data_IF_155182244611
#
_entry.id   IF_155182244611
#
_cell.length_a   1.000
_cell.length_b   1.000
_cell.length_c   1.000
_cell.angle_alpha   90.00
_cell.angle_beta   90.00
_cell.angle_gamma   90.00
#
_symmetry.space_group_name_H-M   'P 1'
#
loop_
_entity.id
_entity.type
_entity.pdbx_description
1 polymer ?
#
# COMPACT_ATOMS: atom_id res chain seq x y z
N UNK A 1 -1.36 8.55 27.01
CA UNK A 1 -1.36 9.56 25.78
C UNK A 1 -1.28 8.95 24.46
N UNK A 2 -1.76 9.58 23.74
CA UNK A 2 -2.74 9.05 22.60
C UNK A 2 -1.18 9.55 21.28
N UNK A 3 -1.56 7.96 20.60
CA UNK A 3 -0.51 8.25 19.30
C UNK A 3 -2.01 8.21 17.97
N UNK A 4 -1.71 9.29 16.89
CA UNK A 4 -2.91 9.84 16.32
C UNK A 4 -2.09 9.52 14.77
N UNK A 5 -3.13 8.46 13.89
CA UNK A 5 -3.22 8.90 12.75
C UNK A 5 -3.55 9.93 11.60
N UNK A 6 -3.17 10.00 11.13
CA UNK A 6 -3.50 10.82 9.95
C UNK A 6 -3.56 10.79 8.19
N UNK A 7 -4.82 10.44 8.13
CA UNK A 7 -4.93 9.85 6.88
C UNK A 7 -6.28 10.44 6.37
N UNK A 8 -6.41 10.84 4.61
CA UNK A 8 -7.66 11.07 3.91
C UNK A 8 -8.91 10.29 4.03
N UNK A 9 -8.64 8.72 3.50
CA UNK A 9 -9.13 7.95 4.34
C UNK A 9 -9.24 6.77 5.16
N UNK A 10 -9.98 5.71 5.67
CA UNK A 10 -9.57 4.77 6.76
C UNK A 10 -10.45 3.64 6.42
N UNK A 11 -10.48 2.31 6.39
CA UNK A 11 -10.85 1.13 6.61
C UNK A 11 -12.18 1.29 7.49
N UNK A 12 -13.54 0.71 7.34
CA UNK A 12 -13.44 0.23 5.97
C UNK A 12 -14.17 1.07 5.31
N UNK A 13 -14.38 2.44 4.97
CA UNK A 13 -14.96 3.21 4.02
C UNK A 13 -14.20 3.09 2.92
N UNK A 14 -12.41 3.38 3.23
CA UNK A 14 -11.63 3.38 2.26
C UNK A 14 -10.43 2.63 2.75
N UNK A 15 -10.05 1.12 1.48
CA UNK A 15 -9.55 0.36 1.41
C UNK A 15 -8.85 -0.14 0.22
N UNK A 16 -7.74 1.19 0.20
CA UNK A 16 -6.62 1.31 -0.75
C UNK A 16 -5.17 0.60 -0.08
N UNK A 17 -4.64 0.32 -0.76
CA UNK A 17 -3.15 -0.29 -0.05
C UNK A 17 -2.40 0.55 1.40
N UNK A 18 -2.12 1.85 0.73
CA UNK A 18 -1.54 2.46 1.47
C UNK A 18 -1.95 2.52 3.29
N UNK A 19 -4.07 2.59 3.32
CA UNK A 19 -4.98 3.05 4.45
C UNK A 19 -4.82 1.37 4.88
N UNK A 20 -4.94 0.36 4.55
CA UNK A 20 -5.15 -0.92 4.64
C UNK A 20 -3.85 -1.03 5.65
N UNK A 21 -2.44 -0.63 5.08
CA UNK A 21 -1.44 -0.82 5.79
C UNK A 21 -1.28 0.37 6.69
N UNK A 22 -1.58 1.47 7.20
CA UNK A 22 -1.32 2.51 8.12
C UNK A 22 -2.66 1.28 9.07
N UNK A 23 -3.55 1.03 8.89
CA UNK A 23 -4.23 0.48 9.76
C UNK A 23 -3.96 -1.05 10.58
N UNK A 24 -3.42 -1.34 9.73
CA UNK A 24 -2.87 -3.03 10.34
C UNK A 24 -1.69 -2.93 11.42
N UNK A 25 -0.83 -1.53 11.08
CA UNK A 25 0.39 -1.05 11.76
C UNK A 25 -0.35 -0.42 12.56
N UNK A 26 -1.23 0.38 13.00
CA UNK A 26 -1.78 1.45 14.06
C UNK A 26 -2.42 -0.01 14.74
N UNK A 27 -3.28 -0.85 14.39
CA UNK A 27 -3.78 -1.61 15.16
C UNK A 27 -2.86 -2.36 15.80
N UNK A 28 -1.85 -2.46 15.59
CA UNK A 28 -0.77 -3.59 16.53
C UNK A 28 -0.13 -3.03 17.24
N UNK A 29 -0.18 -1.83 17.64
CA UNK A 29 0.38 -0.65 18.88
C UNK A 29 -0.41 -1.05 19.89
N UNK A 30 0.50 -1.13 21.40
CA UNK A 30 -0.73 -1.63 22.35
C UNK A 30 -1.13 -0.22 23.21
N UNK A 31 -0.57 1.23 22.78
CA UNK A 31 -1.29 2.39 23.17
C UNK A 31 -2.49 2.82 22.50
N UNK A 32 -3.07 3.53 23.10
CA UNK A 32 -4.21 4.01 22.62
C UNK A 32 -4.10 4.54 21.13
N UNK A 33 -4.86 4.07 20.29
CA UNK A 33 -4.71 5.21 19.04
C UNK A 33 -5.87 5.46 18.15
N UNK A 34 -5.96 7.20 17.97
CA UNK A 34 -7.07 7.45 17.29
C UNK A 34 -6.69 7.98 16.07
N UNK A 35 -7.25 7.70 15.00
CA UNK A 35 -7.24 7.57 13.46
C UNK A 35 -8.26 9.35 12.99
N UNK A 36 -7.48 10.42 12.38
CA UNK A 36 -8.27 11.68 12.43
C UNK A 36 -8.13 11.32 10.74
N UNK A 37 -9.56 11.62 10.05
CA UNK A 37 -9.97 11.22 8.60
C UNK A 37 -10.74 12.73 8.46
N UNK A 38 -11.27 12.59 6.80
CA UNK A 38 -11.91 13.17 5.99
C UNK A 38 -13.50 13.18 5.99
N UNK A 39 -13.71 11.53 6.84
CA UNK A 39 -14.89 11.48 6.41
C UNK A 39 -16.01 12.18 7.52
N UNK A 40 -17.11 11.68 7.06
CA UNK A 40 -18.15 12.97 7.81
C UNK A 40 -18.74 12.37 8.75
N UNK A 41 -18.61 11.22 9.42
CA UNK A 41 -18.64 11.25 10.81
C UNK A 41 -17.44 10.11 11.59
N UNK A 42 -17.51 10.42 12.72
CA UNK A 42 -16.85 8.98 13.86
C UNK A 42 -16.98 7.84 13.71
N UNK A 43 -16.58 6.64 14.02
CA UNK A 43 -16.24 5.64 13.75
C UNK A 43 -15.48 4.23 14.82
N UNK A 44 -15.62 3.48 14.77
CA UNK A 44 -14.73 1.99 15.03
C UNK A 44 -14.24 0.99 14.42
N UNK A 45 -13.19 0.61 13.70
CA UNK A 45 -12.35 0.09 12.97
C UNK A 45 -11.72 -1.31 13.78
N UNK A 46 -11.88 -2.19 14.26
CA UNK A 46 -10.62 -3.19 14.27
C UNK A 46 -10.09 -2.85 16.09
N UNK A 47 -10.82 -2.24 16.83
CA UNK A 47 -10.15 -1.36 17.84
C UNK A 47 -9.65 -0.23 17.62
N UNK A 48 -9.33 0.63 16.66
CA UNK A 48 -9.30 1.78 16.16
C UNK A 48 -10.23 2.57 16.13
N UNK A 49 -10.32 3.85 17.17
CA UNK A 49 -10.83 5.03 16.69
C UNK A 49 -10.73 5.79 15.79
N UNK A 50 -11.59 6.39 14.50
CA UNK A 50 -11.82 6.66 14.06
C UNK A 50 -12.57 8.05 14.18
N UNK A 51 -12.06 9.62 13.89
CA UNK A 51 -12.74 11.16 14.32
C UNK A 51 -12.80 11.63 13.04
N UNK A 52 -13.36 12.53 12.69
CA UNK A 52 -13.77 13.30 11.64
C UNK A 52 -12.70 14.10 12.33
N UNK A 53 -12.06 14.97 10.73
CA UNK A 53 -11.21 16.07 11.12
C UNK A 53 -12.37 17.36 11.26
N UNK A 54 -11.85 18.07 11.81
CA UNK A 54 -13.06 19.23 12.23
C UNK A 54 -12.57 20.64 11.11
N UNK A 55 -12.42 20.23 9.83
CA UNK A 55 -12.29 21.29 8.70
C UNK A 55 -13.03 20.69 7.91
N UNK A 56 -13.55 21.35 6.58
CA UNK A 56 -14.38 20.91 5.95
C UNK A 56 -13.18 20.60 4.31
N UNK A 57 -12.07 21.80 4.14
CA UNK A 57 -11.14 21.22 3.17
C UNK A 57 -9.55 20.72 3.76
N UNK A 58 -9.96 19.60 4.09
CA UNK A 58 -8.50 18.59 4.55
C UNK A 58 -7.55 18.08 3.54
N UNK A 59 -8.15 18.19 2.16
CA UNK A 59 -7.30 18.31 0.98
C UNK A 59 -6.93 19.66 0.89
N UNK A 60 -7.17 20.55 1.28
CA UNK A 60 -6.18 21.92 0.48
C UNK A 60 -5.28 22.13 1.39
N UNK A 61 -4.09 21.89 0.71
CA UNK A 61 -2.62 22.04 1.08
C UNK A 61 -2.30 23.15 1.82
N UNK A 62 -3.18 24.34 1.51
CA UNK A 62 -3.17 25.90 1.91
C UNK A 62 -4.38 25.58 3.11
N UNK A 63 -4.62 24.65 3.57
CA UNK A 63 -5.69 24.32 5.39
C UNK A 63 -4.42 24.60 6.26
N UNK A 64 -4.78 25.73 6.94
CA UNK A 64 -4.36 26.27 7.98
C UNK A 64 -4.27 24.43 8.87
N UNK A 65 -3.23 24.13 9.40
CA UNK A 65 -2.95 23.34 10.44
C UNK A 65 -3.50 23.48 11.63
N UNK A 66 -3.93 24.65 11.85
CA UNK A 66 -4.41 25.00 13.69
C UNK A 66 -5.51 24.16 14.05
N UNK A 67 -7.00 23.88 13.31
CA UNK A 67 -7.95 23.25 13.63
C UNK A 67 -7.35 21.34 13.71
N UNK A 68 -6.53 21.12 13.22
CA UNK A 68 -5.94 19.89 13.37
C UNK A 68 -5.19 19.73 14.62
N UNK A 69 -3.92 20.89 14.87
CA UNK A 69 -2.88 20.97 16.14
C UNK A 69 -4.43 21.19 17.04
N UNK A 70 -5.44 21.41 17.35
CA UNK A 70 -6.07 21.53 18.83
C UNK A 70 -6.43 20.33 18.84
N UNK A 71 -7.55 19.90 17.78
CA UNK A 71 -7.88 18.64 17.93
C UNK A 71 -6.89 17.47 18.75
N UNK A 72 -5.37 17.56 18.11
CA UNK A 72 -4.45 17.19 18.45
C UNK A 72 -3.76 17.17 19.79
N UNK A 73 -3.78 18.39 20.48
CA UNK A 73 -3.94 19.28 21.65
C UNK A 73 -5.44 18.12 22.52
N UNK A 74 -6.30 18.27 22.55
CA UNK A 74 -7.74 17.99 23.18
C UNK A 74 -7.11 16.37 23.23
N UNK A 75 -6.76 15.57 22.55
CA UNK A 75 -6.89 14.09 21.81
C UNK A 75 -4.88 13.59 23.06
N UNK A 76 -4.41 14.96 23.38
CA UNK A 76 -3.25 14.48 24.17
C UNK A 76 -2.24 13.84 23.47
N UNK A 77 -1.94 13.94 21.72
CA UNK A 77 -1.40 13.51 20.97
C UNK A 77 0.06 13.62 21.37
N UNK A 78 0.74 12.21 21.41
CA UNK A 78 2.29 12.07 21.87
C UNK A 78 3.36 11.66 20.66
N UNK A 79 2.51 11.04 19.74
CA UNK A 79 3.34 11.27 18.40
C UNK A 79 1.96 10.93 17.42
N UNK A 80 2.36 11.67 15.86
CA UNK A 80 1.11 12.02 14.91
C UNK A 80 1.62 11.12 13.53
N UNK A 81 1.71 10.03 13.28
CA UNK A 81 1.56 9.49 11.63
C UNK A 81 0.74 9.99 11.02
N UNK A 82 1.52 10.44 9.60
CA UNK A 82 0.56 11.10 8.28
C UNK A 82 1.44 10.03 7.22
N UNK A 83 -0.12 10.08 6.32
CA UNK A 83 0.15 9.68 4.83
C UNK A 83 0.07 10.15 4.02
N UNK A 84 0.66 9.82 2.68
CA UNK A 84 0.13 10.70 1.30
C UNK A 84 -0.05 11.91 1.23
N UNK A 85 -1.07 12.61 0.94
CA UNK A 85 -0.97 13.83 0.72
C UNK A 85 -1.34 14.91 1.57
N UNK A 86 -1.40 14.15 2.68
CA UNK A 86 -1.76 14.65 4.47
C UNK A 86 -0.48 15.03 5.10
N UNK A 87 0.62 13.91 4.68
CA UNK A 87 1.79 14.04 5.13
C UNK A 87 2.23 15.78 5.60
N UNK A 88 1.75 16.38 5.06
CA UNK A 88 2.96 17.48 5.55
C UNK A 88 1.90 18.46 6.47
N UNK A 89 0.19 18.60 6.03
CA UNK A 89 -0.50 19.01 7.19
C UNK A 89 -0.38 18.14 8.52
N UNK A 90 -0.08 17.12 8.45
CA UNK A 90 0.20 16.08 9.69
C UNK A 90 1.76 16.44 10.42
N UNK A 91 2.39 16.68 9.87
CA UNK A 91 3.89 17.10 10.05
C UNK A 91 3.77 18.68 10.88
N UNK A 92 3.18 19.75 10.07
CA UNK A 92 2.73 20.94 10.53
C UNK A 92 2.11 21.03 12.05
N UNK A 93 0.87 20.22 12.03
CA UNK A 93 -0.31 20.52 12.85
C UNK A 93 0.57 19.56 14.23
N UNK A 94 1.69 18.58 13.94
CA UNK A 94 1.90 18.18 14.81
C UNK A 94 2.99 18.85 15.65
N UNK A 95 3.66 19.91 15.19
CA UNK A 95 4.75 20.32 15.46
C UNK A 95 3.69 21.46 16.19
N UNK A 96 2.68 22.03 15.68
CA UNK A 96 2.04 22.82 16.71
C UNK A 96 1.15 22.62 17.81
N UNK A 97 0.96 21.38 18.33
CA UNK A 97 0.40 20.85 19.14
C UNK A 97 1.68 19.85 20.26
N UNK A 98 2.73 20.20 19.70
CA UNK A 98 3.80 19.86 20.38
C UNK A 98 3.97 18.19 20.43
N UNK A 99 3.57 17.48 19.54
CA UNK A 99 3.77 16.38 19.33
C UNK A 99 4.83 15.75 18.44
N UNK A 100 5.26 14.64 18.63
CA UNK A 100 6.43 13.66 17.68
C UNK A 100 5.73 13.52 16.34
N UNK A 101 6.63 13.99 14.91
CA UNK A 101 5.99 13.77 13.69
C UNK A 101 6.57 12.97 12.91
N UNK A 102 5.79 12.13 12.76
CA UNK A 102 6.46 10.68 11.94
C UNK A 102 5.71 10.78 10.43
N UNK A 103 6.08 10.29 9.25
CA UNK A 103 5.86 10.17 7.79
C UNK A 103 5.64 8.68 7.79
N UNK A 104 4.57 8.00 7.13
CA UNK A 104 4.80 7.23 6.52
C UNK A 104 4.65 7.03 4.78
N UNK A 105 5.73 6.90 4.23
CA UNK A 105 6.24 6.79 2.75
C UNK A 105 5.85 5.87 1.92
N UNK A 106 4.95 6.24 1.28
CA UNK A 106 4.29 5.25 0.33
C UNK A 106 5.13 5.02 -1.40
N UNK A 107 5.12 6.71 -1.57
CA UNK A 107 6.11 7.39 -2.85
C UNK A 107 7.13 7.46 -3.28
N UNK A 108 7.61 7.32 -4.08
CA UNK A 108 9.15 7.33 -4.60
C UNK A 108 9.15 8.79 -4.65
N UNK A 109 10.44 9.63 -4.78
CA UNK A 109 10.49 11.05 -4.70
C UNK A 109 9.84 12.27 -5.63
N UNK A 110 9.68 11.20 -7.06
CA UNK A 110 9.00 11.89 -7.86
C UNK A 110 7.63 12.68 -8.05
N UNK A 111 6.99 11.55 -7.06
CA UNK A 111 5.74 11.95 -6.50
C UNK A 111 5.30 12.75 -5.26
N UNK A 112 4.92 14.35 -5.73
CA UNK A 112 4.51 15.43 -5.10
C UNK A 112 5.83 16.32 -4.34
N UNK A 113 5.88 17.67 -4.25
CA UNK A 113 6.17 18.32 -3.81
C UNK A 113 5.86 18.34 -1.99
N UNK A 114 4.70 18.62 -1.78
CA UNK A 114 4.42 18.37 -0.40
C UNK A 114 5.20 16.83 0.79
N UNK A 115 5.42 15.75 -0.48
CA UNK A 115 5.26 14.55 0.23
C UNK A 115 6.94 14.85 0.79
N UNK A 116 7.47 15.50 -0.20
CA UNK A 116 9.01 16.06 0.38
C UNK A 116 9.09 17.07 1.24
N UNK A 117 8.70 17.76 1.75
CA UNK A 117 7.91 19.16 2.33
C UNK A 117 7.91 18.44 3.44
N UNK A 118 7.33 17.19 3.44
CA UNK A 118 6.96 16.26 4.99
C UNK A 118 7.86 15.64 5.43
N UNK A 119 8.91 14.99 4.32
CA UNK A 119 9.99 14.42 4.96
C UNK A 119 11.16 14.95 5.64
N UNK A 120 11.32 16.02 4.98
CA UNK A 120 12.38 17.51 5.60
C UNK A 120 12.08 17.43 6.71
N UNK A 121 10.64 18.11 7.20
CA UNK A 121 9.94 18.82 7.91
C UNK A 121 9.86 17.73 9.87
N UNK A 122 9.34 16.58 9.23
CA UNK A 122 9.17 15.28 9.65
C UNK A 122 10.34 15.24 11.18
N UNK A 123 9.59 15.06 12.02
CA UNK A 123 11.01 14.33 13.10
C UNK A 123 11.31 12.96 12.65
N UNK A 124 10.44 11.78 11.74
CA UNK A 124 10.74 10.39 11.41
C UNK A 124 10.16 10.49 9.78
N UNK A 125 11.11 9.56 9.52
CA UNK A 125 9.87 9.10 8.07
C UNK A 125 10.49 7.62 8.46
N UNK A 126 9.68 6.88 8.12
CA UNK A 126 9.13 5.09 7.64
C UNK A 126 8.91 4.84 6.50
N UNK A 127 9.56 4.26 5.80
CA UNK A 127 10.10 3.59 4.39
C UNK A 127 8.91 2.25 4.44
N UNK A 128 8.52 1.77 3.45
CA UNK A 128 7.52 0.52 2.77
C UNK A 128 8.90 -0.07 2.49
N UNK A 129 9.88 0.08 1.90
CA UNK A 129 10.97 -1.04 1.79
C UNK A 129 12.42 -0.40 1.53
N UNK A 130 13.59 -1.17 1.88
CA UNK A 130 14.86 -0.37 2.04
C UNK A 130 14.86 0.55 0.59
N UNK A 131 14.35 -0.29 -0.68
CA UNK A 131 14.36 0.57 -1.90
C UNK A 131 13.87 1.70 -1.68
N UNK A 132 12.83 2.37 -1.16
CA UNK A 132 11.90 3.35 -0.90
C UNK A 132 13.29 4.91 0.13
N UNK A 133 13.62 3.85 0.79
CA UNK A 133 14.37 4.47 1.96
C UNK A 133 16.05 5.48 1.29
N UNK A 134 16.34 4.47 0.13
CA UNK A 134 18.06 4.49 -0.27
C UNK A 134 17.37 5.46 -1.71
N UNK A 135 16.18 5.07 -2.57
CA UNK A 135 15.22 6.27 -3.73
C UNK A 135 15.71 7.34 -2.82
N UNK A 136 14.87 7.78 -1.52
CA UNK A 136 15.01 9.25 -1.14
C UNK A 136 16.02 9.71 -0.47
N UNK A 137 17.40 8.63 -0.46
CA UNK A 137 18.83 9.50 -0.07
C UNK A 137 19.04 9.00 1.70
N UNK A 138 17.94 8.03 2.04
CA UNK A 138 18.08 7.94 3.56
C UNK A 138 18.50 6.44 4.06
N UNK A 139 19.29 5.92 3.71
CA UNK A 139 19.70 4.04 3.63
C UNK A 139 19.94 3.38 4.91
N UNK A 140 19.86 4.82 5.91
CA UNK A 140 19.93 4.17 7.50
C UNK A 140 18.00 4.48 8.26
N UNK A 141 17.40 4.54 7.56
CA UNK A 141 15.87 5.19 7.94
C UNK A 141 15.08 3.93 8.31
N UNK A 142 13.95 4.21 9.19
CA UNK A 142 13.58 3.34 9.32
C UNK A 142 12.51 2.68 8.24
N UNK A 143 12.43 1.32 8.30
CA UNK A 143 11.76 0.32 7.53
C UNK A 143 11.11 -0.42 8.43
N UNK A 144 9.96 0.15 7.58
CA UNK A 144 8.64 -0.64 8.32
C UNK A 144 7.79 -1.73 6.69
N UNK A 145 8.02 -2.62 6.55
CA UNK A 145 7.40 -3.25 5.51
C UNK A 145 5.77 -3.32 5.43
N UNK A 146 4.94 -3.12 4.53
CA UNK A 146 3.55 -3.09 4.87
C UNK A 146 2.90 -4.63 5.39
N UNK A 147 2.06 -4.22 6.81
CA UNK A 147 1.40 -5.63 7.34
C UNK A 147 0.43 -6.21 6.56
N UNK A 148 0.45 -7.59 6.08
CA UNK A 148 0.24 -8.60 5.37
C UNK A 148 -1.39 -9.35 6.04
N UNK A 149 -1.98 -9.23 5.33
CA UNK A 149 -3.35 -10.44 6.03
C UNK A 149 -2.94 -11.53 6.50
N UNK A 150 -3.28 -12.04 7.80
CA UNK A 150 -3.00 -13.68 8.23
C UNK A 150 -3.17 -14.53 7.34
N UNK A 151 -2.54 -15.50 7.07
CA UNK A 151 -1.97 -16.14 6.18
C UNK A 151 -2.94 -17.50 6.30
N UNK A 152 -4.11 -17.86 5.34
CA UNK A 152 -5.14 -18.86 5.80
C UNK A 152 -4.28 -20.40 5.95
N UNK A 153 -4.60 -20.88 6.59
CA UNK A 153 -4.45 -22.57 7.38
C UNK A 153 -4.53 -23.14 6.56
N UNK A 154 -5.80 -23.57 5.54
CA UNK A 154 -5.73 -24.21 4.50
C UNK A 154 -6.11 -23.63 2.94
N UNK A 155 -5.78 -23.76 1.73
CA UNK A 155 -5.58 -23.43 0.27
C UNK A 155 -6.13 -24.24 -0.27
N UNK A 156 -7.30 -23.49 -0.89
CA UNK A 156 -7.89 -24.62 -2.63
C UNK A 156 -7.61 -23.88 -3.51
N UNK A 157 -6.02 -24.19 -4.27
CA UNK A 157 -5.60 -23.82 -5.79
C UNK A 157 -6.30 -24.47 -6.45
N UNK A 158 -7.88 -24.76 -6.47
CA UNK A 158 -8.34 -24.79 -7.66
C UNK A 158 -8.69 -23.94 -8.55
N UNK A 159 -8.78 -22.92 -8.33
CA UNK A 159 -8.81 -21.54 -9.18
C UNK A 159 -7.91 -21.75 -10.90
N UNK A 160 -9.58 -21.42 -11.83
CA UNK A 160 -8.94 -21.43 -13.15
C UNK A 160 -8.35 -20.15 -14.05
N UNK A 161 -9.06 -19.01 -13.14
CA UNK A 161 -8.98 -17.53 -13.64
C UNK A 161 -7.52 -17.02 -13.55
N UNK A 162 -7.06 -16.61 -14.51
CA UNK A 162 -6.16 -15.38 -14.32
C UNK A 162 -6.31 -13.56 -14.11
N UNK A 163 -6.39 -13.56 -13.04
CA UNK A 163 -6.79 -12.37 -12.20
C UNK A 163 -6.02 -11.00 -11.71
N UNK A 164 -6.96 -9.96 -11.94
CA UNK A 164 -6.26 -8.51 -11.52
C UNK A 164 -7.29 -7.75 -10.36
N UNK A 165 -6.71 -7.30 -9.78
CA UNK A 165 -7.32 -6.84 -8.59
C UNK A 165 -7.08 -5.27 -8.68
N UNK A 166 -7.33 -4.83 -10.03
CA UNK A 166 -7.30 -3.21 -10.09
C UNK A 166 -7.71 -2.97 -11.77
N UNK A 167 -8.99 -2.15 -11.87
CA UNK A 167 -8.96 -1.94 -13.25
C UNK A 167 -8.46 -0.38 -13.88
N UNK A 168 -7.51 0.28 -12.95
CA UNK A 168 -6.86 0.99 -13.73
C UNK A 168 -5.40 1.12 -14.72
N UNK A 169 -5.31 1.77 -15.66
CA UNK A 169 -4.67 2.25 -16.63
C UNK A 169 -2.71 1.91 -15.87
N UNK A 170 -2.75 2.66 -14.90
CA UNK A 170 -1.24 1.95 -14.05
C UNK A 170 -0.69 1.23 -13.35
N UNK A 171 -2.12 0.43 -13.28
CA UNK A 171 -2.47 -0.82 -12.65
C UNK A 171 -2.40 -2.29 -13.74
N UNK A 172 -2.10 -2.01 -15.43
CA UNK A 172 -2.32 -2.79 -16.59
C UNK A 172 -3.02 -3.36 -16.95
N UNK A 173 -4.46 -2.88 -16.46
CA UNK A 173 -5.40 -3.05 -16.94
C UNK A 173 -5.65 -3.43 -19.01
N UNK A 174 -4.77 -2.56 -19.35
CA UNK A 174 -4.63 -2.72 -21.06
C UNK A 174 -3.83 -3.78 -21.40
N UNK A 175 -3.40 -4.41 -20.46
CA UNK A 175 -1.98 -5.59 -20.75
C UNK A 175 -2.83 -6.58 -20.87
N UNK A 176 -3.94 -6.83 -19.67
CA UNK A 176 -4.93 -7.44 -19.32
C UNK A 176 -6.16 -8.22 -19.72
N UNK A 177 -6.36 -6.66 -20.68
CA UNK A 177 -7.91 -6.75 -21.96
C UNK A 177 -6.74 -7.42 -23.27
N UNK A 178 -5.55 -7.40 -23.52
CA UNK A 178 -4.57 -7.90 -24.57
C UNK A 178 -4.49 -9.29 -24.33
N UNK A 179 -4.48 -9.42 -23.15
CA UNK A 179 -4.03 -10.97 -22.80
C UNK A 179 -5.47 -11.65 -23.16
N UNK A 180 -6.36 -11.37 -22.72
CA UNK A 180 -7.83 -11.91 -22.63
C UNK A 180 -8.42 -12.24 -24.20
N UNK A 181 -7.71 -11.54 -24.89
CA UNK A 181 -7.80 -11.67 -26.42
C UNK A 181 -7.18 -12.89 -27.17
N UNK A 182 -5.43 -12.40 -26.81
CA UNK A 182 -4.95 -13.54 -27.08
C UNK A 182 -5.21 -14.47 -26.29
N UNK A 183 -5.65 -14.97 -25.80
CA UNK A 183 -6.03 -16.54 -24.67
C UNK A 183 -7.70 -16.77 -24.40
N UNK A 184 -8.29 -16.79 -25.84
CA UNK A 184 -9.71 -17.06 -25.55
C UNK A 184 -10.28 -17.71 -24.63
N UNK A 185 -9.54 -19.09 -24.45
CA UNK A 185 -9.98 -20.13 -23.59
C UNK A 185 -9.17 -20.24 -22.47
N UNK A 186 -9.00 -19.27 -21.68
CA UNK A 186 -8.29 -18.41 -20.57
C UNK A 186 -9.30 -17.70 -19.67
N UNK A 187 -10.36 -18.32 -19.01
CA UNK A 187 -10.56 -16.94 -17.63
C UNK A 187 -10.16 -15.89 -17.11
N UNK A 188 -10.26 -14.38 -17.53
CA UNK A 188 -10.16 -13.52 -17.05
C UNK A 188 -10.63 -12.44 -16.17
N UNK A 189 -10.51 -12.53 -14.69
CA UNK A 189 -11.05 -11.48 -13.58
C UNK A 189 -10.69 -10.36 -13.32
N UNK A 190 -11.62 -9.13 -13.68
CA UNK A 190 -10.92 -8.27 -13.48
C UNK A 190 -11.94 -7.50 -11.83
N UNK A 191 -10.91 -7.45 -10.82
CA UNK A 191 -12.08 -6.68 -9.52
C UNK A 191 -11.57 -5.00 -10.01
N UNK A 192 -12.96 -4.07 -9.91
CA UNK A 192 -12.83 -2.97 -10.05
C UNK A 192 -12.19 -2.32 -8.60
N UNK A 193 -11.16 -1.24 -9.00
CA UNK A 193 -10.82 -0.32 -8.28
C UNK A 193 -11.58 0.83 -7.26
N UNK A 194 -11.54 1.83 -6.16
CA UNK A 194 -11.95 2.28 -5.59
C UNK A 194 -11.73 3.87 -6.40
N UNK A 195 -10.75 3.73 -6.89
CA UNK A 195 -10.06 4.90 -7.81
C UNK A 195 -10.40 5.21 -9.32
N UNK A 196 -11.35 4.23 -9.99
CA UNK A 196 -11.45 3.89 -11.20
C UNK A 196 -12.34 5.63 -11.99
N UNK A 197 -12.88 5.97 -11.08
CA UNK A 197 -13.76 6.74 -11.36
C UNK A 197 -12.66 8.14 -11.99
N UNK A 198 -11.51 8.54 -11.69
CA UNK A 198 -10.32 9.39 -11.92
C UNK A 198 -9.58 8.89 -12.82
N UNK A 199 -9.62 7.32 -12.91
CA UNK A 199 -7.90 6.78 -13.20
C UNK A 199 -8.51 5.46 -14.01
N UNK A 200 -9.38 5.07 -14.34
CA UNK A 200 -9.85 3.77 -15.06
C UNK A 200 -10.36 4.16 -16.08
N UNK A 201 -10.31 2.93 -17.12
CA UNK A 201 -10.55 3.12 -18.61
C UNK A 201 -11.79 3.66 -18.79
N UNK A 202 -12.60 4.94 -19.73
CA UNK A 202 -13.69 4.75 -19.68
C UNK A 202 -14.72 4.09 -20.07
N UNK A 203 -14.26 3.59 -21.17
CA UNK A 203 -15.37 2.41 -21.80
C UNK A 203 -14.89 0.84 -21.24
N UNK A 204 -14.23 0.64 -20.19
CA UNK A 204 -13.94 -0.66 -20.02
C UNK A 204 -15.36 -1.63 -19.89
N UNK A 205 -16.43 -1.04 -19.74
CA UNK A 205 -17.61 -1.56 -19.67
C UNK A 205 -17.97 -2.15 -20.66
N UNK A 206 -17.82 -1.45 -22.04
CA UNK A 206 -17.96 -2.13 -23.59
C UNK A 206 -17.20 -2.79 -23.86
N UNK A 207 -15.82 -2.52 -23.56
CA UNK A 207 -14.69 -3.28 -23.87
C UNK A 207 -14.99 -4.72 -23.59
N UNK A 208 -15.40 -4.58 -22.05
CA UNK A 208 -15.08 -6.39 -22.01
C UNK A 208 -16.39 -7.04 -21.77
N UNK A 209 -17.49 -6.11 -22.18
CA UNK A 209 -18.78 -6.89 -22.92
C UNK A 209 -19.00 -7.57 -24.41
N UNK A 210 -17.33 -7.80 -24.69
CA UNK A 210 -17.19 -7.72 -26.22
C UNK A 210 -16.00 -8.75 -26.40
N UNK A 211 -15.55 -8.86 -25.10
CA UNK A 211 -14.35 -10.32 -24.84
C UNK A 211 -15.18 -11.25 -23.56
N UNK A 212 -15.45 -12.64 -24.33
CA UNK A 212 -16.36 -13.35 -24.01
C UNK A 212 -15.51 -13.96 -22.68
N UNK A 213 -14.47 -14.17 -22.49
CA UNK A 213 -13.63 -14.88 -21.21
C UNK A 213 -13.21 -13.42 -20.58
N UNK A 214 -13.29 -12.41 -20.42
CA UNK A 214 -13.13 -11.11 -19.35
C UNK A 214 -14.16 -11.02 -18.53
N UNK A 215 -14.13 -10.78 -17.46
CA UNK A 215 -14.97 -10.78 -16.33
C UNK A 215 -14.95 -9.54 -15.76
N UNK A 216 -15.93 -8.62 -15.63
CA UNK A 216 -15.56 -7.10 -14.61
C UNK A 216 -16.27 -7.65 -13.66
N UNK A 217 -15.86 -7.73 -12.13
CA UNK A 217 -16.44 -7.69 -10.87
C UNK A 217 -16.44 -6.12 -10.70
N UNK A 218 -17.35 -5.98 -9.13
CA UNK A 218 -17.66 -5.25 -8.69
C UNK A 218 -16.13 -4.90 -7.72
N UNK A 219 -15.91 -3.66 -7.07
CA UNK A 219 -15.26 -3.22 -5.94
C UNK A 219 -15.70 -4.28 -4.44
N UNK A 220 -14.76 -4.87 -4.15
CA UNK A 220 -15.77 -5.85 -2.82
C UNK A 220 -14.30 -5.00 -1.62
N UNK A 221 -14.67 -5.37 -0.22
CA UNK A 221 -13.95 -4.44 0.44
C UNK A 221 -13.00 -5.92 1.50
N UNK A 222 -11.55 -5.36 1.33
CA UNK A 222 -10.63 -6.36 1.71
C UNK A 222 -10.50 -7.84 2.42
N UNK A 223 -11.63 -7.80 3.10
CA UNK A 223 -12.14 -9.40 3.61
C UNK A 223 -13.00 -10.10 2.99
N UNK A 224 -13.26 -9.17 1.79
CA UNK A 224 -13.90 -10.34 0.43
C UNK A 224 -13.04 -10.87 -0.38
N UNK A 225 -11.71 -10.11 -0.44
CA UNK A 225 -10.83 -10.62 -1.60
C UNK A 225 -10.50 -11.71 -1.54
N UNK A 226 -10.67 -12.70 -0.68
CA UNK A 226 -10.29 -13.68 -0.71
C UNK A 226 -11.12 -15.10 -1.76
N UNK A 227 -12.37 -14.58 -1.70
CA UNK A 227 -13.53 -14.95 -2.70
C UNK A 227 -12.63 -15.21 -4.14
N UNK A 228 -12.04 -14.27 -4.63
CA UNK A 228 -11.56 -14.11 -5.81
C UNK A 228 -10.22 -15.00 -5.93
N UNK A 229 -9.20 -15.13 -4.40
CA UNK A 229 -8.28 -15.92 -4.91
C UNK A 229 -8.83 -17.40 -4.85
N UNK A 230 -9.94 -17.47 -4.27
CA UNK A 230 -10.26 -19.06 -4.39
C UNK A 230 -10.87 -19.57 -5.63
N UNK A 231 -10.73 -18.41 -6.55
CA UNK A 231 -11.09 -18.75 -8.13
C UNK A 231 -9.55 -18.63 -8.75
N UNK A 232 -8.65 -18.36 -8.33
CA UNK A 232 -7.53 -17.41 -8.93
C UNK A 232 -6.83 -18.68 -9.33
N UNK A 233 -6.14 -18.41 -10.32
CA UNK A 233 -4.55 -19.54 -10.88
C UNK A 233 -3.83 -19.01 -10.81
N UNK A 234 -3.72 -17.69 -11.81
CA UNK A 234 -2.34 -16.81 -11.52
C UNK A 234 -2.71 -15.56 -11.01
N UNK A 235 -2.00 -14.33 -10.09
CA UNK A 235 -2.53 -13.29 -9.94
C UNK A 235 -1.77 -12.96 -11.16
N UNK A 236 -2.43 -11.20 -11.73
CA UNK A 236 -1.39 -10.74 -13.11
C UNK A 236 -1.48 -9.39 -11.96
N UNK A 237 -0.32 -8.66 -12.07
CA UNK A 237 0.09 -7.24 -11.46
C UNK A 237 1.00 -6.56 -12.34
N UNK A 238 0.67 -6.73 -13.85
CA UNK A 238 1.42 -5.86 -14.91
C UNK A 238 1.21 -4.36 -14.68
N UNK A 239 1.72 -3.89 -13.65
CA UNK A 239 1.35 -2.54 -12.90
C UNK A 239 2.67 -1.44 -13.99
N UNK A 240 2.66 -0.21 -14.25
CA UNK A 240 3.88 0.27 -14.38
C UNK A 240 4.69 0.54 -13.68
N UNK A 241 4.15 0.81 -12.39
CA UNK A 241 5.14 0.87 -10.78
C UNK A 241 4.38 0.19 -9.69
N UNK A 242 5.27 -0.27 -9.12
CA UNK A 242 4.90 -0.85 -7.83
C UNK A 242 5.47 -0.38 -6.18
N UNK A 243 5.25 -0.62 -5.28
CA UNK A 243 6.29 -0.14 -4.07
C UNK A 243 5.92 -0.59 -3.33
N UNK A 244 5.48 -2.09 -2.90
CA UNK A 244 5.89 -3.60 -2.47
C UNK A 244 5.23 -4.45 -3.15
N UNK A 245 3.35 -4.31 -3.49
CA UNK A 245 3.39 -5.70 -4.06
C UNK A 245 2.16 -6.47 -3.12
N UNK A 246 1.49 -5.41 -2.15
CA UNK A 246 0.75 -6.07 -0.98
C UNK A 246 -0.25 -7.37 -1.75
N UNK A 247 -1.22 -7.31 -2.79
CA UNK A 247 -1.95 -7.75 -3.13
C UNK A 247 -1.38 -9.32 -3.98
N UNK A 248 0.22 -9.26 -4.56
CA UNK A 248 0.91 -10.55 -4.70
C UNK A 248 1.53 -11.34 -3.51
N UNK A 249 1.44 -10.78 -1.89
CA UNK A 249 1.80 -11.63 -1.52
C UNK A 249 0.52 -11.83 -0.83
N UNK A 250 -0.33 -11.39 -0.60
CA UNK A 250 -2.22 -12.37 0.04
C UNK A 250 -1.88 -13.07 -1.08
N UNK A 251 -1.98 -13.19 -2.53
CA UNK A 251 -2.34 -14.12 -3.05
C UNK A 251 -1.75 -15.44 -3.01
N UNK A 252 -0.56 -15.25 -2.66
CA UNK A 252 0.94 -16.06 -2.24
C UNK A 252 0.47 -16.85 -1.24
N UNK A 253 0.11 -16.34 0.09
CA UNK A 253 -0.41 -16.84 1.44
C UNK A 253 -1.86 -17.61 1.05
N UNK A 254 -2.17 -17.99 -0.48
CA UNK A 254 -3.40 -18.73 -0.56
C UNK A 254 -2.04 -19.84 -1.64
N UNK A 255 -1.38 -19.48 -1.90
CA UNK A 255 -0.15 -20.85 -2.67
C UNK A 255 -0.66 -20.38 -4.15
N UNK A 256 -0.99 -18.95 -4.55
CA UNK A 256 -1.35 -18.82 -6.00
C UNK A 256 -0.17 -17.83 -6.46
N UNK A 257 0.48 -18.56 -7.01
CA UNK A 257 1.71 -17.43 -8.14
C UNK A 257 1.39 -16.73 -8.70
N UNK A 258 2.33 -15.67 -8.91
CA UNK A 258 1.59 -14.31 -9.74
C UNK A 258 3.15 -13.99 -10.83
N UNK A 259 2.32 -13.25 -11.88
CA UNK A 259 3.72 -12.65 -12.89
C UNK A 259 3.28 -10.99 -12.34
N UNK A 260 4.10 -10.75 -11.78
CA UNK A 260 4.29 -9.36 -11.78
C UNK A 260 5.34 -8.19 -12.40
N UNK A 261 5.43 -7.04 -12.11
CA UNK A 261 6.37 -5.98 -12.70
C UNK A 261 7.79 -6.08 -11.92
N UNK A 262 8.57 -6.03 -12.77
CA UNK A 262 9.48 -6.43 -11.62
C UNK A 262 10.43 -4.71 -10.67
N UNK A 263 10.57 -4.33 -9.94
CA UNK A 263 11.10 -3.39 -9.41
C UNK A 263 11.91 -3.44 -7.99
N UNK A 264 12.80 -2.70 -7.68
CA UNK A 264 13.68 -2.94 -6.71
C UNK A 264 12.68 -3.15 -4.89
N UNK A 265 11.45 -2.29 -5.12
CA UNK A 265 10.62 -2.40 -4.44
C UNK A 265 9.97 -4.17 -4.27
N UNK A 266 9.56 -4.34 -5.04
CA UNK A 266 8.80 -5.21 -5.29
C UNK A 266 9.81 -7.20 -4.89
N UNK A 267 10.77 -6.78 -5.36
CA UNK A 267 12.11 -7.73 -4.81
C UNK A 267 11.98 -8.13 -3.50
N UNK A 268 11.94 -6.93 -2.29
CA UNK A 268 11.93 -6.75 -1.16
C UNK A 268 10.32 -7.43 -0.50
N UNK A 269 9.36 -7.44 -1.31
CA UNK A 269 8.00 -8.16 -0.92
C UNK A 269 7.91 -9.94 -1.72
N UNK A 270 7.54 -9.76 -2.71
CA UNK A 270 7.29 -11.10 -2.94
C UNK A 270 8.25 -11.52 -3.83
N UNK A 271 9.18 -11.05 -4.25
CA UNK A 271 10.85 -11.50 -4.52
C UNK A 271 10.66 -12.85 -5.92
N UNK A 272 11.48 -13.71 -5.69
CA UNK A 272 11.85 -14.60 -6.66
C UNK A 272 10.51 -15.86 -6.78
N UNK A 273 9.82 -15.36 -5.52
CA UNK A 273 8.10 -16.14 -5.56
C UNK A 273 7.39 -15.97 -6.41
N UNK A 274 7.79 -14.97 -7.11
CA UNK A 274 6.88 -14.52 -8.61
C UNK A 274 7.54 -14.30 -9.84
N UNK A 275 6.96 -14.45 -10.68
CA UNK A 275 7.43 -14.12 -12.17
C UNK A 275 7.81 -12.93 -12.39
N UNK A 276 8.59 -12.04 -12.00
CA UNK A 276 9.04 -10.76 -12.30
C UNK A 276 9.27 -9.98 -13.81
N UNK A 277 8.41 -9.46 -14.13
CA UNK A 277 8.27 -8.91 -15.57
C UNK A 277 8.32 -7.52 -16.07
N UNK A 278 9.26 -7.20 -17.17
CA UNK A 278 8.31 -5.87 -17.55
C UNK A 278 7.17 -5.56 -18.07
N UNK A 279 6.30 -4.51 -17.67
CA UNK A 279 4.78 -4.41 -17.64
C UNK A 279 4.49 -4.30 -19.31
N UNK A 280 4.69 -5.12 -20.04
CA UNK A 280 4.41 -5.53 -21.54
C UNK A 280 3.28 -6.57 -21.87
N UNK A 281 2.59 -6.76 -23.01
CA UNK A 281 1.64 -8.04 -23.37
C UNK A 281 2.43 -9.51 -23.41
N UNK A 282 3.08 -9.06 -24.32
CA UNK A 282 4.66 -10.60 -24.19
C UNK A 282 5.43 -10.80 -23.16
N UNK A 283 5.68 -9.69 -22.09
CA UNK A 283 6.57 -10.53 -20.83
C UNK A 283 5.54 -10.68 -20.13
N UNK A 284 4.18 -10.86 -20.17
CA UNK A 284 3.52 -10.85 -18.86
C UNK A 284 2.86 -12.48 -19.75
N UNK A 285 2.88 -12.48 -20.56
CA UNK A 285 2.04 -13.56 -21.40
C UNK A 285 3.24 -15.08 -21.62
N UNK A 286 4.68 -14.83 -21.23
CA UNK A 286 5.57 -15.29 -20.93
C UNK A 286 5.99 -15.92 -19.86
N UNK A 287 5.96 -14.86 -18.25
CA UNK A 287 5.84 -14.97 -17.47
C UNK A 287 4.19 -16.01 -17.08
N UNK A 288 3.34 -15.98 -17.61
CA UNK A 288 2.12 -16.78 -17.65
C UNK A 288 2.16 -18.38 -18.46
N UNK A 289 3.31 -18.51 -19.00
CA UNK A 289 3.48 -19.78 -19.99
C UNK A 289 4.27 -20.60 -19.01
N UNK A 290 5.50 -19.48 -18.55
CA UNK A 290 6.56 -20.47 -17.28
C UNK A 290 6.10 -20.81 -16.36
N UNK A 291 5.12 -20.07 -15.55
CA UNK A 291 4.38 -20.75 -14.52
C UNK A 291 3.77 -21.75 -14.40
N UNK A 292 3.01 -21.77 -15.54
CA UNK A 292 1.75 -23.16 -16.58
C UNK A 292 2.42 -24.01 -16.78
N UNK A 293 4.09 -23.97 -17.02
CA UNK A 293 4.51 -25.20 -16.83
C UNK A 293 5.31 -25.96 -15.84
N UNK A 294 5.01 -25.04 -14.86
CA UNK A 294 5.61 -25.95 -13.66
C UNK A 294 5.03 -24.84 -12.40
N UNK A 295 3.40 -25.19 -12.31
CA UNK A 295 2.20 -24.17 -11.39
C UNK A 295 3.07 -24.91 -10.07
N UNK A 296 3.10 -26.08 -10.08
CA UNK A 296 3.11 -26.21 -8.22
C UNK A 296 4.31 -26.31 -7.28
N UNK A 297 5.43 -25.96 -8.72
CA UNK A 297 6.98 -25.72 -7.87
C UNK A 297 6.35 -24.18 -7.66
N UNK A 298 5.86 -23.06 -8.39
CA UNK A 298 5.67 -21.70 -8.54
C UNK A 298 4.85 -21.73 -6.79
N UNK A 299 3.05 -22.35 -6.75
CA UNK A 299 2.71 -22.41 -5.68
C UNK A 299 3.11 -22.49 -4.74
N UNK A 300 4.07 -23.70 -4.62
CA UNK A 300 5.13 -24.00 -3.42
C UNK A 300 5.71 -22.49 -2.91
N UNK A 301 6.83 -22.35 -4.13
CA UNK A 301 7.44 -20.66 -3.80
C UNK A 301 7.26 -19.39 -3.19
N UNK A 302 5.36 -19.33 -3.50
CA UNK A 302 4.48 -18.54 -3.55
C UNK A 302 4.03 -18.33 -1.68
N UNK A 303 3.69 -19.69 -1.46
CA UNK A 303 3.22 -20.14 -0.26
C UNK A 303 4.50 -19.63 0.79
N UNK A 304 5.30 -20.61 0.84
CA UNK A 304 6.57 -20.48 1.56
C UNK A 304 7.02 -19.41 1.71
N UNK A 305 7.06 -18.12 0.80
CA UNK A 305 7.48 -16.95 0.39
C UNK A 305 6.30 -15.89 1.15
N UNK A 306 5.22 -16.25 1.60
CA UNK A 306 4.21 -15.73 2.42
C UNK A 306 4.87 -15.67 3.63
N UNK A 307 4.52 -16.58 3.82
CA UNK A 307 4.46 -17.57 5.75
C UNK A 307 5.97 -16.79 5.74
N UNK A 308 7.13 -16.37 5.02
CA UNK A 308 8.61 -15.84 5.59
C UNK A 308 8.12 -14.66 6.31
N UNK A 309 7.41 -13.91 5.26
CA UNK A 309 6.97 -12.78 5.00
C UNK A 309 6.39 -12.03 6.93
N UNK A 310 5.15 -13.06 6.80
CA UNK A 310 4.44 -12.95 8.54
C UNK A 310 5.30 -13.25 9.37
N UNK A 311 6.08 -14.28 9.45
CA UNK A 311 7.08 -14.14 10.36
C UNK A 311 7.77 -12.75 10.52
N UNK A 312 8.50 -12.29 9.34
CA UNK A 312 9.53 -11.36 9.63
C UNK A 312 8.46 -9.76 10.08
N UNK A 313 7.17 -10.37 9.66
CA UNK A 313 6.54 -8.74 9.92
C UNK A 313 6.29 -8.71 11.54
N UNK A 314 6.01 -10.07 12.39
CA UNK A 314 5.53 -9.86 13.37
C UNK A 314 6.97 -9.51 13.87
N UNK A 315 8.15 -9.54 14.02
CA UNK A 315 9.46 -9.12 14.54
C UNK A 315 9.43 -7.46 14.22
N UNK A 316 9.24 -7.20 12.49
CA UNK A 316 9.70 -5.50 12.35
C UNK A 316 8.09 -4.59 13.02
N UNK A 317 7.15 -5.36 13.51
CA UNK A 317 5.87 -4.49 14.00
C UNK A 317 6.48 -5.12 15.83
N UNK A 318 6.90 -5.39 16.15
CA UNK A 318 7.47 -5.56 17.74
C UNK A 318 8.28 -4.38 18.01
N UNK A 319 9.38 -4.86 17.07
CA UNK A 319 10.57 -3.40 16.87
C UNK A 319 9.98 -2.21 16.45
N UNK A 320 8.86 -1.89 16.05
CA UNK A 320 7.95 -0.30 15.43
C UNK A 320 7.48 0.22 16.93
N UNK A 321 6.62 -1.34 17.66
CA UNK A 321 5.88 -0.77 19.04
C UNK A 321 7.34 -0.24 19.77
N UNK A 322 8.04 -0.78 20.32
CA UNK A 322 9.05 -0.56 21.05
C UNK A 322 10.08 0.80 20.63
N UNK A 323 9.99 1.55 19.15
CA UNK A 323 10.59 2.72 18.81
C UNK A 323 9.25 3.49 19.05
N UNK A 324 7.70 3.18 19.15
CA UNK A 324 6.60 3.97 19.30
C UNK A 324 7.02 5.06 20.66
N UNK A 325 7.30 3.51 21.65
CA UNK A 325 7.12 3.47 23.30
C UNK A 325 8.60 4.41 23.66
N UNK A 326 9.55 4.20 22.64
CA UNK A 326 10.52 4.99 23.29
C UNK A 326 11.16 6.01 22.37
N UNK A 327 10.22 6.69 21.66
CA UNK A 327 10.24 7.74 20.63
C UNK A 327 10.75 9.62 21.34
N UNK A 328 11.71 9.65 20.89
CA UNK A 328 11.63 11.65 21.15
C UNK A 328 12.37 11.93 20.10
N UNK A 329 11.65 13.64 20.44
CA UNK A 329 12.18 14.81 19.23
C UNK A 329 13.90 14.41 19.20
N UNK A 330 14.19 14.19 17.62
CA UNK A 330 15.31 14.09 17.31
C UNK A 330 16.12 15.92 17.88
N UNK A 331 17.46 15.72 18.37
CA UNK A 331 18.19 16.90 18.57
C UNK A 331 18.77 17.54 17.86
N UNK A 332 18.44 16.52 16.69
CA UNK A 332 19.33 17.33 15.48
C UNK A 332 18.80 17.10 14.22
N UNK A 333 18.15 17.86 13.51
CA UNK A 333 17.58 17.88 12.32
C UNK A 333 18.75 18.03 11.28
N UNK A 334 19.84 18.84 11.18
CA UNK A 334 20.34 19.28 9.98
C UNK A 334 21.17 18.49 9.70
N UNK A 335 20.95 17.41 9.48
CA UNK A 335 21.49 16.15 8.78
C UNK A 335 20.91 15.35 7.53
N UNK A 336 19.45 15.68 8.46
CA UNK A 336 17.91 15.16 7.64
C UNK A 336 17.85 16.15 6.25
N UNK A 337 18.08 17.06 6.50
CA UNK A 337 18.10 18.06 5.28
C UNK A 337 18.51 18.14 4.08
N UNK A 338 20.25 17.89 4.79
CA UNK A 338 21.56 17.71 3.65
C UNK A 338 21.03 16.37 2.81
N UNK A 339 20.86 15.71 3.32
CA UNK A 339 20.92 13.61 2.53
C UNK A 339 19.52 13.92 1.29
N UNK A 340 18.16 14.62 1.71
CA UNK A 340 17.25 14.37 0.97
C UNK A 340 17.06 15.80 -0.15
N UNK A 341 17.80 16.59 0.25
CA UNK A 341 18.53 17.74 -0.79
C UNK A 341 19.33 17.38 -1.66
N UNK A 342 20.44 16.09 -1.74
CA UNK A 342 21.29 15.79 -2.38
C UNK A 342 20.55 14.90 -3.47
N UNK A 343 20.15 13.75 -2.82
CA UNK A 343 19.21 12.95 -3.86
C UNK A 343 18.29 13.24 -4.35
N UNK A 344 17.84 14.43 -4.13
CA UNK A 344 16.84 15.16 -5.19
C UNK A 344 17.13 16.09 -6.50
N UNK A 345 18.56 16.30 -6.55
CA UNK A 345 19.17 17.01 -7.13
C UNK A 345 19.75 16.11 -8.01
N UNK A 346 19.57 15.09 -8.11
CA UNK A 346 20.57 13.89 -8.96
C UNK A 346 19.02 13.11 -9.93
N UNK A 347 18.26 13.37 -9.35
CA UNK A 347 16.83 12.67 -10.54
C UNK A 347 15.91 13.70 -10.89
N UNK A 348 16.75 14.77 -11.10
CA UNK A 348 16.29 16.23 -11.95
C UNK A 348 16.58 16.24 -13.43
#
# INVERSE_FOLDING_TARGET
MTIVGISHGYPPLWNMGGEVSLHRTLASLKEEVVVLTSTEKDYSFEGVKVKQVNTPNVLNINSSPGPIAEQLKQLNARVVIGQSELSLPAVLAARAAGAISIINVHAPPKYGRSIRQAVIQADYAIYNTEASAKEWGEPNAIVLHPPISKIPNSISTNGDAYTVLSSLLNKGINVVIELAKRYPNKRFIVVRSPAEPTHGLADLEEIASEIPNLELHPRVPPEEVYKYFEQTRILLVPSRYETYGMSAIEAAGYGIPCVHVDTPHVREGIGEAAVLVSPSVEETARGIELIESNYQAYSEAARARAEWLQDRQSQELEKFEDFIANVQRPTNRSLRQTSVTKATRKTG
#
